data_IF_340173726427
#
_entry.id   IF_340173726427
#
_cell.length_a   1.000
_cell.length_b   1.000
_cell.length_c   1.000
_cell.angle_alpha   90.00
_cell.angle_beta   90.00
_cell.angle_gamma   90.00
#
_symmetry.space_group_name_H-M   'P 1'
#
loop_
_entity.id
_entity.type
_entity.pdbx_description
1 polymer ?
#
# COMPACT_ATOMS: atom_id res chain seq x y z
N UNK A 1 -9.57 30.29 0.30
CA UNK A 1 -8.23 29.84 -0.79
C UNK A 1 -7.97 28.65 -0.76
N UNK A 2 -8.48 27.87 -2.08
CA UNK A 2 -8.06 25.99 -1.76
C UNK A 2 -7.33 25.76 -1.47
N UNK A 3 -6.74 24.27 -0.83
CA UNK A 3 -5.11 24.52 -0.73
C UNK A 3 -4.51 24.16 -2.25
N UNK A 4 -3.60 24.74 -2.63
CA UNK A 4 -2.28 24.49 -4.28
C UNK A 4 -2.62 22.66 -4.47
N UNK A 5 -2.72 22.15 -5.15
CA UNK A 5 -2.65 20.62 -5.23
C UNK A 5 -0.86 20.74 -5.19
N UNK A 6 -0.37 19.83 -4.46
CA UNK A 6 0.75 19.52 -4.31
C UNK A 6 1.25 18.28 -5.58
N UNK A 7 1.34 18.70 -6.24
CA UNK A 7 2.18 17.63 -7.42
C UNK A 7 3.51 16.64 -7.30
N UNK A 8 4.61 17.50 -6.42
CA UNK A 8 5.50 17.33 -6.31
C UNK A 8 5.79 16.59 -4.51
N UNK A 9 6.81 15.63 -4.23
CA UNK A 9 6.89 14.84 -3.09
C UNK A 9 8.21 15.79 -2.28
N UNK A 10 7.32 16.53 -1.71
CA UNK A 10 8.47 17.59 -0.59
C UNK A 10 9.61 16.62 0.02
N UNK A 11 9.54 15.85 0.87
CA UNK A 11 10.84 15.31 0.72
C UNK A 11 11.50 14.78 0.06
N UNK A 12 11.17 14.36 -1.18
CA UNK A 12 12.39 13.69 -2.49
C UNK A 12 12.61 14.96 -3.11
N UNK A 13 12.20 16.37 -2.62
CA UNK A 13 12.69 17.46 -3.40
C UNK A 13 13.87 18.15 -2.38
N UNK A 14 13.74 18.06 -1.21
CA UNK A 14 14.57 18.60 -0.08
C UNK A 14 15.36 17.42 -0.16
N UNK A 15 15.59 16.12 -0.83
CA UNK A 15 16.29 15.20 -0.65
C UNK A 15 16.73 14.47 0.99
N UNK A 16 15.26 14.55 1.93
CA UNK A 16 15.52 13.60 3.12
C UNK A 16 14.11 12.79 3.02
N UNK A 17 14.42 11.77 4.51
CA UNK A 17 13.54 10.95 4.57
C UNK A 17 11.94 11.71 5.01
N UNK A 18 11.33 11.24 5.50
CA UNK A 18 9.73 11.66 5.91
C UNK A 18 10.42 11.47 7.66
N UNK A 19 10.78 10.87 8.02
CA UNK A 19 11.46 10.89 8.96
C UNK A 19 12.94 11.69 9.92
N UNK A 20 13.33 12.40 8.69
CA UNK A 20 13.92 13.50 8.73
C UNK A 20 13.54 14.36 10.36
N UNK A 21 14.95 15.18 10.40
CA UNK A 21 15.03 15.33 12.15
C UNK A 21 14.59 17.21 11.17
N UNK A 22 14.25 18.20 11.59
CA UNK A 22 14.49 19.77 11.20
C UNK A 22 15.95 20.31 11.02
N UNK A 23 17.22 19.79 11.72
CA UNK A 23 17.80 20.30 11.51
C UNK A 23 18.54 19.33 10.01
N UNK A 24 18.24 18.04 9.89
CA UNK A 24 18.49 18.04 8.46
C UNK A 24 18.29 18.37 7.04
N UNK A 25 16.52 18.53 7.77
CA UNK A 25 15.68 19.49 6.74
C UNK A 25 16.66 20.78 6.44
N UNK A 26 16.79 21.50 7.30
CA UNK A 26 17.37 23.04 6.91
C UNK A 26 18.66 22.83 6.29
N UNK A 27 19.61 21.43 6.89
CA UNK A 27 20.80 21.63 6.05
C UNK A 27 20.68 21.07 4.77
N UNK A 28 19.64 19.93 4.30
CA UNK A 28 19.66 19.77 2.98
C UNK A 28 19.14 21.20 2.31
N UNK A 29 18.29 21.86 2.51
CA UNK A 29 17.69 22.81 2.15
C UNK A 29 19.14 24.00 1.83
N UNK A 30 19.80 24.37 3.00
CA UNK A 30 20.54 24.96 2.64
C UNK A 30 22.13 24.43 1.38
N UNK A 31 22.21 23.54 1.27
CA UNK A 31 23.43 22.78 0.72
C UNK A 31 21.97 22.72 -1.13
N UNK A 32 20.89 22.73 -1.11
CA UNK A 32 20.60 22.57 -2.36
C UNK A 32 20.03 23.84 -2.85
N UNK A 33 19.89 25.06 -1.81
CA UNK A 33 19.98 26.42 -2.26
C UNK A 33 21.45 27.18 -3.15
N UNK A 34 22.33 26.43 -2.22
CA UNK A 34 23.62 27.14 -3.29
C UNK A 34 23.64 26.67 -4.44
N UNK A 35 23.03 25.30 -4.96
CA UNK A 35 22.96 24.61 -6.23
C UNK A 35 22.07 24.80 -7.40
N UNK A 36 21.12 25.14 -6.87
CA UNK A 36 19.99 25.76 -7.61
C UNK A 36 19.49 26.85 -7.15
N UNK A 37 20.54 28.02 -6.87
CA UNK A 37 20.40 29.48 -7.16
C UNK A 37 20.89 29.86 -8.46
N UNK A 38 19.82 30.84 -8.60
CA UNK A 38 19.24 31.48 -9.71
C UNK A 38 20.64 32.22 -10.33
N UNK A 39 21.50 32.58 -9.98
CA UNK A 39 22.61 33.35 -9.66
C UNK A 39 23.48 32.54 -10.66
N UNK A 40 23.42 31.69 -9.67
CA UNK A 40 24.83 30.48 -10.42
C UNK A 40 24.62 29.19 -11.27
N UNK A 41 23.46 29.25 -12.13
CA UNK A 41 23.36 28.18 -12.33
C UNK A 41 22.34 28.81 -13.74
N UNK A 42 23.11 28.70 -14.89
CA UNK A 42 22.00 29.84 -16.10
C UNK A 42 21.35 28.76 -16.38
N UNK A 43 20.53 27.80 -16.30
CA UNK A 43 19.71 27.26 -16.87
C UNK A 43 18.25 27.62 -16.57
N UNK A 44 17.53 27.49 -17.51
CA UNK A 44 16.57 28.31 -17.52
C UNK A 44 15.47 27.96 -16.43
N UNK A 45 15.07 26.61 -16.07
CA UNK A 45 14.49 25.90 -14.94
C UNK A 45 15.15 26.55 -13.36
N UNK A 46 16.13 27.23 -13.67
CA UNK A 46 17.14 27.61 -12.14
C UNK A 46 15.75 27.77 -10.92
N UNK A 47 15.04 28.94 -12.10
CA UNK A 47 13.97 29.75 -10.88
C UNK A 47 13.20 28.98 -10.89
N UNK A 48 12.12 28.48 -11.19
CA UNK A 48 11.33 27.65 -11.03
C UNK A 48 11.44 26.25 -9.78
N UNK A 49 13.13 25.51 -10.13
CA UNK A 49 13.59 24.62 -9.15
C UNK A 49 13.95 25.08 -7.21
N UNK A 50 14.19 26.71 -8.02
CA UNK A 50 14.35 27.37 -6.54
C UNK A 50 13.21 27.75 -5.84
N UNK A 51 11.86 28.10 -6.53
CA UNK A 51 10.86 28.22 -6.18
C UNK A 51 9.92 27.16 -5.39
N UNK A 52 10.38 26.10 -6.16
CA UNK A 52 9.72 24.43 -5.27
C UNK A 52 10.69 23.98 -4.56
N UNK A 53 11.66 24.17 -4.06
CA UNK A 53 12.63 24.13 -2.95
C UNK A 53 12.35 24.73 -2.14
N UNK A 54 11.97 26.43 -2.59
CA UNK A 54 11.83 26.98 -1.08
C UNK A 54 10.08 26.58 -0.32
N UNK A 55 9.18 26.05 -1.00
CA UNK A 55 7.87 25.78 -0.70
C UNK A 55 8.14 24.35 0.00
N UNK A 56 8.96 23.35 -0.64
CA UNK A 56 9.17 22.35 0.52
C UNK A 56 9.44 22.84 1.71
N UNK A 57 10.63 23.78 1.75
CA UNK A 57 11.15 23.77 2.77
C UNK A 57 10.29 24.55 4.16
N UNK A 58 9.52 25.81 3.45
CA UNK A 58 8.19 26.18 4.18
C UNK A 58 7.43 25.39 4.90
N UNK A 59 7.04 24.24 3.85
CA UNK A 59 5.76 23.60 4.12
C UNK A 59 6.39 22.57 5.42
N UNK A 60 7.63 22.13 5.61
CA UNK A 60 8.43 20.77 6.37
C UNK A 60 9.33 21.36 7.16
N UNK A 61 9.32 22.80 7.72
CA UNK A 61 9.76 23.63 8.91
C UNK A 61 9.08 23.31 9.79
N UNK A 62 7.64 24.03 9.55
CA UNK A 62 6.80 24.09 10.47
C UNK A 62 6.38 22.71 10.78
N UNK A 63 6.02 22.74 12.57
CA UNK A 63 5.61 21.23 12.67
C UNK A 63 3.86 21.13 12.46
N UNK A 64 3.13 22.29 12.60
CA UNK A 64 2.23 22.09 11.81
C UNK A 64 1.49 21.64 10.75
N UNK A 65 2.85 22.95 9.63
CA UNK A 65 2.21 21.97 8.40
C UNK A 65 2.78 21.00 7.31
N UNK A 66 3.92 20.59 8.30
CA UNK A 66 5.07 19.35 8.44
C UNK A 66 3.22 18.17 8.41
N UNK A 67 2.47 18.30 9.86
CA UNK A 67 1.98 17.08 10.02
C UNK A 67 0.35 17.42 8.80
N UNK A 68 0.24 18.46 8.63
CA UNK A 68 -1.00 18.63 7.77
C UNK A 68 -0.84 18.06 6.02
N UNK A 69 0.71 18.36 5.87
CA UNK A 69 0.93 17.82 4.56
C UNK A 69 1.04 16.03 4.68
N UNK A 70 1.28 15.52 5.77
CA UNK A 70 1.42 14.61 5.87
C UNK A 70 0.25 13.53 6.16
N UNK A 71 -0.64 14.48 6.45
CA UNK A 71 -2.26 13.72 6.31
C UNK A 71 -3.08 14.08 5.61
N UNK A 72 -2.93 15.27 4.29
CA UNK A 72 -3.21 15.02 3.30
C UNK A 72 -2.84 14.12 2.19
N UNK A 73 -1.30 13.99 2.16
CA UNK A 73 -1.12 12.95 0.99
C UNK A 73 0.19 11.72 1.89
N UNK A 74 -1.03 10.85 2.39
CA UNK A 74 -0.63 9.78 3.22
C UNK A 74 -0.07 8.63 1.87
N UNK A 75 -0.50 8.98 0.61
CA UNK A 75 -0.13 8.21 -0.65
C UNK A 75 1.61 8.03 -1.02
N UNK A 76 2.19 8.87 -0.43
CA UNK A 76 3.33 9.42 -0.81
C UNK A 76 4.54 7.93 -0.20
N UNK A 77 3.86 7.65 0.50
CA UNK A 77 4.43 6.31 1.54
C UNK A 77 5.13 5.67 0.12
N UNK A 78 6.64 5.57 0.08
CA UNK A 78 7.51 4.52 0.03
C UNK A 78 7.40 4.14 -1.25
N UNK A 79 8.29 5.03 -2.84
CA UNK A 79 8.75 4.41 -3.48
C UNK A 79 10.30 4.05 -3.52
N UNK A 80 10.11 2.77 -3.29
CA UNK A 80 11.56 2.43 -2.45
C UNK A 80 12.52 2.91 -3.11
N UNK A 81 13.75 3.35 -2.24
CA UNK A 81 14.98 3.73 -2.97
C UNK A 81 15.93 2.44 -3.37
N UNK A 82 16.10 2.60 -4.74
CA UNK A 82 17.35 1.53 -5.46
C UNK A 82 17.96 2.72 -6.72
N UNK A 83 19.41 3.26 -5.99
CA UNK A 83 20.69 2.45 -5.83
C UNK A 83 21.67 3.55 -6.09
N UNK A 84 22.79 3.66 -5.29
CA UNK A 84 23.52 4.80 -4.92
C UNK A 84 24.66 5.06 -6.18
N UNK A 85 25.42 5.87 -6.41
CA UNK A 85 26.66 5.73 -6.41
C UNK A 85 27.51 4.85 -7.58
N UNK A 86 28.36 5.48 -8.03
CA UNK A 86 28.47 6.91 -9.28
C UNK A 86 29.18 6.63 -10.38
N UNK A 87 30.06 7.41 -11.19
CA UNK A 87 29.62 8.05 -12.30
C UNK A 87 30.25 7.30 -13.93
N UNK A 88 30.58 8.18 -15.00
CA UNK A 88 29.88 8.62 -15.97
C UNK A 88 30.38 8.08 -18.06
N UNK A 89 29.46 8.67 -18.30
CA UNK A 89 29.81 8.13 -20.02
C UNK A 89 29.79 6.66 -20.51
N UNK A 90 29.22 6.32 -21.82
CA UNK A 90 29.27 6.04 -22.94
C UNK A 90 28.60 4.72 -23.78
N UNK A 91 28.09 5.75 -24.11
CA UNK A 91 26.58 4.45 -25.32
C UNK A 91 28.04 3.62 -25.74
N UNK A 92 27.26 2.02 -26.06
CA UNK A 92 26.88 2.40 -27.53
C UNK A 92 25.59 1.80 -27.95
N UNK A 93 25.43 1.66 -28.62
CA UNK A 93 23.72 0.70 -29.52
C UNK A 93 24.18 -1.09 -29.03
N UNK A 94 22.79 -1.78 -28.78
CA UNK A 94 22.87 -2.73 -28.92
C UNK A 94 21.36 -3.59 -29.01
N UNK A 95 20.46 -3.42 -30.01
CA UNK A 95 19.00 -3.80 -30.19
C UNK A 95 19.15 -4.57 -29.19
N UNK A 96 17.56 -4.16 -28.62
CA UNK A 96 16.45 -5.51 -27.71
C UNK A 96 15.25 -4.80 -28.01
N UNK A 97 14.68 -6.30 -28.44
CA UNK A 97 13.42 -6.05 -29.29
C UNK A 97 12.42 -5.71 -27.63
N UNK A 98 11.43 -5.32 -28.63
CA UNK A 98 10.60 -4.50 -27.40
C UNK A 98 9.83 -5.82 -26.26
N UNK A 99 9.90 -6.20 -25.23
CA UNK A 99 8.76 -7.06 -24.60
C UNK A 99 8.25 -5.97 -24.30
N UNK A 100 6.97 -6.78 -25.06
CA UNK A 100 5.47 -6.23 -24.61
C UNK A 100 4.86 -6.34 -23.63
N UNK A 101 4.62 -5.12 -22.99
CA UNK A 101 4.25 -4.98 -21.14
C UNK A 101 2.44 -4.88 -22.49
N UNK A 102 1.55 -5.69 -21.30
CA UNK A 102 0.44 -5.69 -22.21
C UNK A 102 -0.21 -3.82 -22.57
N UNK A 103 -0.01 -3.81 -23.32
CA UNK A 103 -0.73 -2.51 -23.78
C UNK A 103 -2.67 -2.59 -23.49
N UNK A 104 -2.78 -2.02 -21.91
CA UNK A 104 -3.69 -1.40 -21.91
C UNK A 104 -4.67 -0.83 -23.24
N UNK A 105 -5.05 -1.27 -24.07
CA UNK A 105 -5.94 -0.55 -25.26
C UNK A 105 -6.81 0.85 -24.12
N UNK A 106 -6.36 1.90 -24.19
CA UNK A 106 -7.17 3.06 -24.03
C UNK A 106 -8.22 2.68 -25.36
N UNK A 107 -9.51 2.96 -25.12
CA UNK A 107 -10.96 3.21 -25.94
C UNK A 107 -10.04 4.61 -26.69
N UNK A 108 -10.25 4.45 -28.12
CA UNK A 108 -10.30 5.49 -29.32
C UNK A 108 -11.32 6.41 -28.83
N UNK A 109 -10.96 7.42 -28.60
CA UNK A 109 -11.58 8.97 -28.20
C UNK A 109 -12.75 8.80 -29.63
N UNK A 110 -13.99 9.29 -28.59
CA UNK A 110 -15.31 9.54 -29.79
C UNK A 110 -15.12 10.40 -30.77
N UNK A 111 -16.12 10.59 -31.90
CA UNK A 111 -16.23 11.84 -32.11
C UNK A 111 -16.54 13.38 -31.29
N UNK A 112 -17.79 12.86 -30.39
CA UNK A 112 -17.65 14.01 -29.24
C UNK A 112 -16.78 14.34 -28.30
N UNK A 113 -16.29 13.25 -28.09
CA UNK A 113 -14.81 13.34 -27.38
C UNK A 113 -13.79 14.51 -27.73
N UNK A 114 -13.43 14.13 -29.17
CA UNK A 114 -12.61 15.00 -30.18
C UNK A 114 -13.28 16.14 -30.13
N UNK A 115 -14.56 16.64 -30.46
CA UNK A 115 -15.39 17.69 -30.59
C UNK A 115 -15.05 18.67 -28.97
N UNK A 116 -15.41 17.47 -27.72
CA UNK A 116 -15.32 18.65 -26.53
C UNK A 116 -13.83 18.69 -26.16
N UNK A 117 -12.88 18.23 -26.40
CA UNK A 117 -11.18 18.79 -26.42
C UNK A 117 -10.97 19.92 -27.23
N UNK A 118 -11.79 19.65 -28.68
CA UNK A 118 -11.40 20.74 -29.09
C UNK A 118 -12.29 22.42 -29.05
N UNK A 119 -13.31 22.36 -27.96
CA UNK A 119 -14.07 23.04 -27.70
C UNK A 119 -13.13 24.01 -26.38
N UNK A 120 -12.63 22.96 -25.24
CA UNK A 120 -11.70 23.11 -24.37
C UNK A 120 -10.83 24.30 -24.96
N UNK A 121 -10.19 23.29 -26.42
CA UNK A 121 -8.32 23.89 -26.87
C UNK A 121 -9.22 25.22 -27.19
N UNK A 122 -9.98 25.71 -27.97
CA UNK A 122 -10.31 26.99 -28.58
C UNK A 122 -10.69 27.84 -27.61
N UNK A 123 -11.07 27.43 -25.97
CA UNK A 123 -11.87 28.60 -25.41
C UNK A 123 -10.14 28.86 -24.86
N UNK A 124 -9.42 27.43 -24.37
CA UNK A 124 -7.52 28.02 -23.74
C UNK A 124 -6.92 29.00 -24.55
N UNK A 125 -7.23 28.78 -25.81
CA UNK A 125 -6.81 29.79 -26.46
C UNK A 125 -7.05 30.90 -26.58
N UNK A 126 -8.28 31.38 -26.45
CA UNK A 126 -8.82 32.39 -26.70
C UNK A 126 -8.71 33.41 -25.00
N UNK A 127 -8.32 32.58 -24.23
CA UNK A 127 -8.23 32.60 -22.90
C UNK A 127 -6.83 33.49 -23.00
N UNK A 128 -5.94 32.93 -23.17
CA UNK A 128 -4.33 33.32 -23.62
C UNK A 128 -4.29 34.14 -24.56
N UNK A 129 -5.06 34.33 -25.50
CA UNK A 129 -4.81 35.16 -26.66
C UNK A 129 -5.50 36.51 -25.54
N UNK A 130 -7.04 36.87 -25.00
CA UNK A 130 -7.79 37.53 -23.94
C UNK A 130 -6.30 38.17 -23.11
N UNK A 131 -6.04 37.58 -22.29
CA UNK A 131 -4.60 38.11 -21.68
C UNK A 131 -3.23 38.32 -21.92
N UNK A 132 -3.37 37.91 -22.89
CA UNK A 132 -2.01 38.48 -23.97
C UNK A 132 -2.19 40.29 -24.04
N UNK A 133 -3.61 40.23 -24.76
CA UNK A 133 -4.27 41.87 -25.03
C UNK A 133 -4.52 42.69 -23.66
N UNK A 134 -5.17 42.10 -22.87
CA UNK A 134 -5.13 42.91 -21.39
C UNK A 134 -4.32 43.13 -20.44
N UNK A 135 -2.99 42.10 -20.79
CA UNK A 135 -1.54 42.55 -19.95
C UNK A 135 -0.74 44.08 -20.81
N UNK A 136 -1.39 43.87 -22.12
CA UNK A 136 -0.44 45.32 -23.41
C UNK A 136 -1.42 46.29 -22.70
N UNK A 137 -2.39 45.97 -22.59
CA UNK A 137 -3.34 47.08 -22.24
C UNK A 137 -3.15 47.74 -20.96
N UNK A 138 -2.98 46.73 -19.72
CA UNK A 138 -3.45 46.76 -18.39
C UNK A 138 -1.46 47.55 -18.04
N UNK A 139 -0.39 47.54 -19.44
CA UNK A 139 0.60 47.87 -18.88
C UNK A 139 0.62 49.68 -19.42
N UNK A 140 -0.06 50.19 -20.64
CA UNK A 140 -0.47 50.89 -21.00
C UNK A 140 -1.53 52.21 -19.96
N UNK A 141 -2.39 51.41 -18.95
CA UNK A 141 -2.85 52.33 -18.18
C UNK A 141 -2.12 52.57 -17.09
N UNK A 142 -1.06 51.81 -16.88
CA UNK A 142 -0.25 51.68 -15.55
C UNK A 142 0.82 53.24 -16.05
N UNK A 143 1.77 52.92 -17.55
CA UNK A 143 2.26 53.68 -17.88
C UNK A 143 1.87 55.08 -17.41
N UNK A 144 0.52 55.13 -18.06
CA UNK A 144 -0.08 56.55 -18.51
C UNK A 144 -0.49 56.86 -16.53
N UNK A 145 -1.23 56.09 -15.99
CA UNK A 145 -1.13 56.56 -14.18
C UNK A 145 0.00 57.00 -13.87
N UNK A 146 1.35 56.41 -13.86
CA UNK A 146 3.03 56.82 -13.84
C UNK A 146 3.52 58.50 -14.27
N UNK A 147 2.78 58.78 -15.24
CA UNK A 147 2.96 59.56 -16.22
C UNK A 147 2.14 61.12 -15.49
N UNK A 148 1.22 61.03 -15.14
CA UNK A 148 0.17 61.78 -14.06
C UNK A 148 0.36 62.21 -12.88
N UNK A 149 0.85 60.72 -12.19
CA UNK A 149 1.44 61.18 -10.52
C UNK A 149 2.88 61.31 -11.02
N UNK A 150 3.31 60.81 -11.67
CA UNK A 150 4.85 62.35 -11.60
C UNK A 150 4.55 63.66 -11.71
N UNK A 151 3.30 64.47 -12.64
CA UNK A 151 2.80 65.46 -12.75
C UNK A 151 2.58 66.27 -11.44
N UNK A 152 1.27 65.33 -10.95
CA UNK A 152 0.97 65.31 -9.09
C UNK A 152 2.12 66.13 -8.63
N UNK A 153 2.96 64.69 -8.10
CA UNK A 153 3.96 65.17 -7.39
C UNK A 153 4.55 66.75 -7.24
N UNK A 154 5.16 66.90 -8.83
CA UNK A 154 5.73 68.21 -9.30
C UNK A 154 5.18 69.08 -8.82
N UNK A 155 3.62 69.08 -9.21
CA UNK A 155 2.19 70.68 -8.71
C UNK A 155 2.17 70.40 -7.60
N UNK A 156 2.30 69.24 -6.54
CA UNK A 156 2.47 69.68 -4.96
C UNK A 156 3.68 69.90 -4.54
N UNK A 157 4.80 69.74 -5.11
CA UNK A 157 6.39 70.12 -4.46
C UNK A 157 5.85 71.92 -4.46
N UNK A 158 5.68 72.14 -5.54
CA UNK A 158 5.74 73.79 -6.39
C UNK A 158 4.77 74.46 -5.41
N UNK A 159 3.44 73.86 -5.01
CA UNK A 159 2.52 74.20 -4.13
C UNK A 159 3.03 74.67 -2.48
N UNK A 160 3.54 73.66 -2.20
CA UNK A 160 4.41 73.40 -1.04
C UNK A 160 5.44 74.87 -0.78
N UNK A 161 6.37 74.52 -1.81
CA UNK A 161 7.33 75.67 -1.61
C UNK A 161 6.59 76.82 -1.71
N UNK A 162 5.98 77.33 -2.78
CA UNK A 162 5.08 78.68 -2.72
C UNK A 162 4.63 79.20 -1.14
N UNK A 163 4.14 77.77 -0.66
CA UNK A 163 3.51 78.41 0.79
C UNK A 163 4.68 78.02 2.08
N UNK A 164 5.85 77.06 1.67
CA UNK A 164 7.18 77.77 2.89
C UNK A 164 7.43 79.23 2.44
N UNK A 165 7.47 79.87 1.35
CA UNK A 165 7.99 80.97 1.19
C UNK A 165 6.94 82.18 1.71
N UNK A 166 5.65 81.48 1.72
CA UNK A 166 4.82 82.42 2.58
C UNK A 166 4.80 82.68 4.00
N UNK A 167 4.98 81.24 4.40
CA UNK A 167 5.40 80.55 5.69
C UNK A 167 6.71 81.69 6.37
N UNK A 168 7.69 81.70 5.18
CA UNK A 168 8.87 82.21 5.87
C UNK A 168 8.55 83.84 5.75
N UNK A 169 7.93 84.64 4.99
CA UNK A 169 7.95 86.12 4.64
C UNK A 169 6.91 86.15 5.84
N UNK A 170 5.90 85.61 6.50
CA UNK A 170 4.90 85.74 7.89
C UNK A 170 5.96 85.34 9.04
N UNK A 171 6.74 84.44 9.29
CA UNK A 171 7.94 84.86 10.33
C UNK A 171 8.81 85.57 10.24
N UNK A 172 8.88 85.85 9.35
CA UNK A 172 10.09 87.61 9.52
C UNK A 172 9.09 88.98 9.72
N UNK A 173 8.03 88.93 9.16
CA UNK A 173 7.43 90.08 9.50
C UNK A 173 7.30 89.84 11.06
N UNK A 174 6.70 88.65 11.59
CA UNK A 174 6.24 88.25 13.02
C UNK A 174 7.32 88.79 14.06
N UNK A 175 8.52 88.52 13.31
CA UNK A 175 9.75 88.73 14.03
C UNK A 175 10.09 89.99 14.20
N UNK A 176 10.05 91.09 13.01
CA UNK A 176 10.13 92.13 12.66
C UNK A 176 9.16 93.18 13.33
N UNK A 177 7.33 92.67 13.81
CA UNK A 177 6.75 93.14 14.89
C UNK A 177 7.50 92.48 15.88
N UNK A 178 7.76 91.75 16.63
CA UNK A 178 8.49 90.85 18.17
C UNK A 178 8.58 91.97 18.99
N UNK A 179 7.95 92.16 19.81
CA UNK A 179 8.35 93.29 21.11
C UNK A 179 10.24 93.32 21.32
N UNK A 180 10.64 91.83 21.26
CA UNK A 180 11.96 91.86 21.29
C UNK A 180 13.09 92.50 20.59
N UNK A 181 12.35 92.67 19.10
CA UNK A 181 12.73 93.59 17.72
C UNK A 181 13.24 95.20 18.13
N UNK A 182 11.72 95.63 19.04
CA UNK A 182 11.79 96.81 19.90
C UNK A 182 12.55 97.27 21.10
N UNK A 183 12.94 96.24 21.91
CA UNK A 183 13.68 96.33 23.12
C UNK A 183 15.20 96.46 22.08
N UNK A 184 15.99 95.87 21.68
CA UNK A 184 17.09 96.12 21.04
C UNK A 184 17.52 97.28 19.83
N UNK A 185 16.48 97.74 19.97
CA UNK A 185 16.28 98.85 18.43
C UNK A 185 17.45 99.72 17.91
N UNK A 186 18.16 100.25 19.42
CA UNK A 186 19.07 101.39 18.90
C UNK A 186 20.35 101.18 18.51
N UNK A 187 20.99 99.19 18.23
CA UNK A 187 22.27 99.01 17.87
C UNK A 187 22.03 98.48 16.55
N UNK A 188 20.72 97.94 16.10
CA UNK A 188 20.39 97.42 15.05
C UNK A 188 19.21 98.27 14.19
N UNK A 189 18.96 99.43 13.90
CA UNK A 189 18.41 100.17 12.91
C UNK A 189 18.21 99.46 11.21
N UNK A 190 17.42 98.16 11.11
CA UNK A 190 17.00 97.64 9.54
C UNK A 190 16.32 99.42 8.75
N UNK A 191 17.09 99.48 7.49
CA UNK A 191 16.16 100.43 6.70
C UNK A 191 14.54 100.06 6.87
N UNK A 192 13.64 101.56 7.06
CA UNK A 192 12.47 101.08 7.01
C UNK A 192 12.26 101.22 5.24
N UNK A 193 11.48 99.95 4.82
CA UNK A 193 11.49 99.89 3.27
C UNK A 193 10.90 100.94 2.74
N UNK A 194 11.39 101.64 2.19
CA UNK A 194 10.87 102.78 1.11
C UNK A 194 8.86 102.54 0.72
N UNK A 195 8.19 103.22 0.49
CA UNK A 195 6.87 102.91 -0.10
C UNK A 195 6.44 102.26 -1.49
N UNK A 196 7.63 102.75 -2.18
CA UNK A 196 7.95 102.10 -3.56
C UNK A 196 8.51 100.38 -3.58
N UNK A 197 9.17 100.09 -2.66
CA UNK A 197 9.72 98.89 -2.07
C UNK A 197 8.73 97.83 -1.03
N UNK A 198 7.73 98.14 -0.52
CA UNK A 198 6.48 97.69 -0.02
C UNK A 198 5.48 97.46 -1.08
N UNK A 199 5.09 98.48 -2.27
CA UNK A 199 4.43 98.06 -3.48
C UNK A 199 5.06 97.06 -3.93
N UNK A 200 6.43 96.74 -4.07
CA UNK A 200 7.18 96.04 -5.05
C UNK A 200 6.93 94.95 -4.20
N UNK A 201 6.96 94.50 -2.78
CA UNK A 201 6.84 93.33 -2.15
C UNK A 201 5.34 93.06 -1.88
N UNK A 202 4.56 93.90 -2.04
CA UNK A 202 3.09 93.19 -2.40
C UNK A 202 2.67 92.53 -3.93
N UNK A 203 3.14 93.04 -4.77
CA UNK A 203 2.99 92.97 -5.98
C UNK A 203 3.10 91.46 -6.37
N UNK A 204 4.83 91.24 -5.72
CA UNK A 204 5.40 89.65 -5.44
C UNK A 204 4.56 89.35 -4.88
N UNK A 205 3.76 89.19 -4.02
CA UNK A 205 3.09 88.11 -3.43
C UNK A 205 2.23 87.81 -3.96
N UNK A 206 1.22 88.86 -4.57
CA UNK A 206 -0.14 88.83 -5.21
C UNK A 206 0.54 87.76 -6.67
N UNK A 207 1.11 87.84 -7.04
CA UNK A 207 1.93 87.12 -8.56
C UNK A 207 2.03 85.72 -8.06
N UNK A 208 2.75 85.11 -6.41
CA UNK A 208 3.01 84.42 -5.87
C UNK A 208 1.58 83.29 -5.88
N UNK A 209 0.67 84.38 -5.29
CA UNK A 209 -0.45 84.03 -4.79
C UNK A 209 -1.35 82.98 -6.41
N UNK A 210 -1.63 84.17 -7.01
CA UNK A 210 -1.89 84.01 -8.50
C UNK A 210 -1.35 82.76 -9.15
N UNK A 211 0.19 82.81 -9.08
CA UNK A 211 0.80 81.54 -9.53
C UNK A 211 0.34 80.34 -8.39
N UNK A 212 0.17 80.07 -7.46
CA UNK A 212 -0.24 78.91 -6.41
C UNK A 212 -1.89 78.80 -6.88
N UNK A 213 -2.89 79.44 -6.93
CA UNK A 213 -3.74 79.21 -7.30
C UNK A 213 -4.01 78.65 -8.64
N UNK A 214 -3.47 79.10 -9.24
CA UNK A 214 -3.15 78.46 -11.18
C UNK A 214 -2.44 77.16 -11.11
N UNK A 215 -1.87 76.40 -10.50
CA UNK A 215 -0.92 74.92 -9.41
C UNK A 215 -1.86 74.13 -9.08
N UNK A 216 -2.70 74.82 -7.88
CA UNK A 216 -3.89 74.25 -7.36
C UNK A 216 -4.71 73.71 -8.69
N UNK A 217 -5.37 74.67 -8.86
CA UNK A 217 -6.48 73.85 -10.28
C UNK A 217 -5.91 73.34 -11.24
N UNK A 218 -4.34 73.24 -11.84
CA UNK A 218 -4.06 72.02 -12.72
C UNK A 218 -3.37 71.05 -11.45
N UNK A 219 -3.46 71.03 -10.65
CA UNK A 219 -3.44 69.59 -9.56
C UNK A 219 -4.88 69.16 -9.40
N UNK A 220 -6.00 69.91 -9.59
CA UNK A 220 -7.04 69.22 -9.34
C UNK A 220 -7.54 68.74 -10.69
N UNK A 221 -7.56 69.04 -11.83
CA UNK A 221 -7.31 68.53 -13.11
C UNK A 221 -6.64 67.09 -13.52
N UNK A 222 -5.10 67.13 -12.97
CA UNK A 222 -4.69 65.73 -13.12
C UNK A 222 -4.86 64.76 -12.06
N UNK A 223 -5.73 65.37 -11.08
CA UNK A 223 -6.53 64.86 -10.37
C UNK A 223 -7.15 64.03 -10.25
N UNK A 224 -8.01 64.53 -10.88
CA UNK A 224 -9.42 63.62 -11.97
C UNK A 224 -8.98 62.83 -12.90
N UNK A 225 -7.85 62.85 -13.50
CA UNK A 225 -7.40 62.06 -14.96
C UNK A 225 -6.75 61.07 -14.53
N UNK A 226 -6.39 61.12 -13.29
CA UNK A 226 -6.18 59.83 -12.73
C UNK A 226 -6.77 58.83 -11.86
N UNK A 227 -7.83 59.89 -11.36
CA UNK A 227 -9.00 58.94 -11.00
C UNK A 227 -9.93 58.39 -12.16
N UNK A 228 -10.24 58.96 -13.16
CA UNK A 228 -10.93 58.24 -14.80
C UNK A 228 -9.43 57.23 -14.79
N UNK A 229 -8.54 57.24 -14.87
CA UNK A 229 -7.62 55.84 -15.62
C UNK A 229 -8.00 54.94 -14.40
N UNK A 230 -7.61 55.63 -13.06
CA UNK A 230 -7.91 54.13 -12.14
C UNK A 230 -9.14 53.40 -12.65
N UNK A 231 -10.23 54.26 -12.53
CA UNK A 231 -11.30 54.08 -12.90
C UNK A 231 -11.66 52.78 -14.37
N UNK A 232 -11.00 53.08 -15.20
CA UNK A 232 -10.99 52.55 -16.44
C UNK A 232 -10.36 50.98 -16.39
N UNK A 233 -9.00 51.44 -15.53
CA UNK A 233 -8.47 50.38 -15.43
C UNK A 233 -9.43 48.83 -14.43
N UNK A 234 -10.10 49.30 -13.59
CA UNK A 234 -10.70 48.67 -12.57
C UNK A 234 -11.87 47.95 -13.73
N UNK A 235 -12.69 48.61 -14.08
CA UNK A 235 -13.71 48.31 -15.19
C UNK A 235 -13.15 46.94 -16.31
N UNK A 236 -12.07 47.44 -16.79
CA UNK A 236 -11.19 46.62 -18.13
C UNK A 236 -11.02 45.31 -17.22
N UNK A 237 -10.78 45.76 -15.19
CA UNK A 237 -9.90 43.93 -14.77
C UNK A 237 -10.91 43.33 -14.43
N UNK A 238 -12.67 43.50 -14.51
CA UNK A 238 -13.93 43.26 -13.84
C UNK A 238 -14.63 42.71 -15.06
N UNK A 239 -14.32 43.53 -16.65
CA UNK A 239 -14.92 42.56 -17.90
C UNK A 239 -13.82 41.80 -17.78
N UNK A 240 -12.66 41.95 -18.07
CA UNK A 240 -11.65 40.57 -17.89
C UNK A 240 -11.39 39.21 -17.19
N UNK A 241 -12.05 39.34 -16.03
CA UNK A 241 -12.44 38.33 -14.90
C UNK A 241 -13.67 37.66 -15.46
N UNK A 242 -15.27 38.53 -15.78
CA UNK A 242 -16.03 38.02 -15.75
C UNK A 242 -15.83 37.10 -16.99
N UNK A 243 -15.45 37.68 -18.23
CA UNK A 243 -15.49 37.22 -19.49
C UNK A 243 -14.23 35.42 -19.40
N UNK A 244 -13.46 35.28 -18.38
CA UNK A 244 -12.60 34.44 -18.20
C UNK A 244 -13.09 33.36 -17.47
N UNK A 245 -14.20 34.31 -16.27
CA UNK A 245 -14.81 33.29 -15.70
C UNK A 245 -16.18 32.17 -16.22
N UNK A 246 -16.75 33.09 -17.39
CA UNK A 246 -17.45 32.36 -18.44
C UNK A 246 -17.21 31.25 -18.98
N UNK A 247 -15.53 31.54 -19.72
CA UNK A 247 -14.97 30.40 -20.00
C UNK A 247 -14.33 29.34 -19.79
N UNK A 248 -13.96 29.62 -18.11
CA UNK A 248 -13.87 28.21 -16.93
C UNK A 248 -14.85 27.57 -16.78
N UNK A 249 -16.35 28.03 -16.89
CA UNK A 249 -17.30 27.41 -16.88
C UNK A 249 -17.61 26.85 -17.71
N UNK A 250 -17.59 26.85 -19.17
CA UNK A 250 -17.76 26.32 -20.21
C UNK A 250 -16.75 25.16 -19.97
N UNK A 251 -15.62 25.44 -20.02
CA UNK A 251 -14.52 24.29 -19.72
C UNK A 251 -14.71 23.18 -19.03
N UNK A 252 -14.81 23.41 -17.97
CA UNK A 252 -15.44 22.39 -16.50
C UNK A 252 -16.38 21.98 -17.27
N UNK A 253 -17.55 22.26 -17.62
CA UNK A 253 -18.76 21.61 -18.39
C UNK A 253 -18.42 20.45 -19.30
N UNK A 254 -17.54 20.98 -20.53
CA UNK A 254 -16.50 19.95 -21.41
C UNK A 254 -16.35 19.17 -20.59
N UNK A 255 -15.24 18.86 -19.37
CA UNK A 255 -14.47 18.46 -19.35
C UNK A 255 -15.26 17.46 -18.39
N UNK A 256 -16.14 17.90 -17.20
CA UNK A 256 -17.40 17.08 -17.30
C UNK A 256 -17.70 16.12 -17.60
N UNK A 257 -18.35 16.41 -19.18
CA UNK A 257 -18.71 15.34 -20.19
C UNK A 257 -18.03 14.38 -20.69
N UNK A 258 -16.73 14.81 -20.85
CA UNK A 258 -15.61 13.79 -21.18
C UNK A 258 -15.70 13.31 -19.90
N UNK A 259 -15.57 13.33 -18.79
CA UNK A 259 -15.04 12.61 -17.26
C UNK A 259 -16.40 11.36 -17.96
N UNK A 260 -17.45 11.80 -17.42
CA UNK A 260 -18.95 11.10 -17.69
C UNK A 260 -18.70 10.39 -18.81
N UNK A 261 -18.50 10.06 -20.09
CA UNK A 261 -18.08 9.28 -20.83
C UNK A 261 -17.14 8.26 -20.75
N UNK A 262 -16.11 8.77 -20.41
CA UNK A 262 -14.71 8.08 -19.37
C UNK A 262 -14.74 7.15 -18.78
N UNK A 263 -15.78 7.41 -18.11
CA UNK A 263 -16.09 6.63 -16.76
C UNK A 263 -17.23 5.83 -17.17
N UNK A 264 -18.30 6.14 -18.02
CA UNK A 264 -19.34 4.75 -18.47
C UNK A 264 -18.55 3.71 -18.92
N UNK A 265 -17.30 4.08 -19.84
CA UNK A 265 -17.09 3.31 -20.66
C UNK A 265 -15.73 2.31 -19.97
N UNK A 266 -15.23 2.80 -18.39
CA UNK A 266 -14.55 2.12 -17.67
C UNK A 266 -15.62 1.27 -16.99
N UNK A 267 -16.59 1.79 -16.69
CA UNK A 267 -17.73 0.48 -16.12
C UNK A 267 -18.37 -0.65 -16.66
N UNK A 268 -18.64 -0.03 -17.86
CA UNK A 268 -19.07 -1.14 -18.68
C UNK A 268 -17.72 -2.37 -19.09
N UNK A 269 -16.51 -2.00 -19.37
CA UNK A 269 -15.37 -2.65 -19.17
C UNK A 269 -15.41 -3.21 -17.91
N UNK A 270 -15.39 -2.66 -17.16
CA UNK A 270 -15.32 -3.97 -15.59
C UNK A 270 -16.09 -4.90 -15.59
N UNK A 271 -17.62 -4.56 -15.79
CA UNK A 271 -18.74 -5.46 -16.01
C UNK A 271 -19.01 -6.34 -16.93
N UNK A 272 -17.81 -6.49 -18.18
CA UNK A 272 -17.83 -7.41 -19.16
C UNK A 272 -16.62 -8.30 -18.52
N UNK A 273 -15.58 -7.65 -17.68
CA UNK A 273 -14.40 -8.21 -17.49
C UNK A 273 -14.87 -9.05 -15.61
N UNK A 274 -15.78 -8.88 -15.47
CA UNK A 274 -16.37 -9.59 -14.29
C UNK A 274 -17.48 -10.84 -15.04
N UNK A 275 -17.83 -10.14 -16.08
CA UNK A 275 -19.11 -11.95 -16.47
C UNK A 275 -17.99 -12.61 -17.17
N UNK A 276 -16.94 -11.84 -17.58
CA UNK A 276 -15.91 -12.76 -18.29
C UNK A 276 -15.38 -13.72 -17.32
N UNK A 277 -14.77 -13.19 -16.27
CA UNK A 277 -14.19 -13.78 -14.89
C UNK A 277 -15.00 -14.87 -14.27
N UNK A 278 -16.88 -14.64 -14.26
CA UNK A 278 -17.60 -15.89 -13.74
C UNK A 278 -17.67 -17.04 -14.75
N UNK A 279 -17.58 -16.89 -16.52
CA UNK A 279 -18.09 -17.53 -17.53
C UNK A 279 -16.75 -18.00 -17.23
N UNK A 280 -15.58 -17.70 -17.28
CA UNK A 280 -14.68 -18.54 -16.61
C UNK A 280 -14.23 -19.29 -15.55
N UNK A 281 -14.74 -18.57 -14.59
CA UNK A 281 -14.91 -20.06 -13.26
C UNK A 281 -15.61 -20.91 -13.41
N UNK A 282 -17.04 -20.90 -14.32
CA UNK A 282 -17.87 -22.00 -14.40
C UNK A 282 -17.63 -22.84 -15.35
N UNK A 283 -16.59 -22.44 -16.12
CA UNK A 283 -16.13 -23.36 -17.40
C UNK A 283 -14.97 -24.55 -16.57
N UNK A 284 -14.44 -23.60 -15.46
CA UNK A 284 -13.69 -24.33 -14.84
C UNK A 284 -14.34 -25.40 -13.73
N UNK A 285 -15.18 -25.18 -12.75
CA UNK A 285 -15.64 -25.40 -12.54
C UNK A 285 -16.52 -27.17 -13.34
N UNK A 286 -17.48 -26.39 -14.38
CA UNK A 286 -17.63 -27.81 -15.18
C UNK A 286 -16.74 -28.76 -15.63
N UNK A 287 -15.63 -28.25 -15.77
CA UNK A 287 -14.48 -28.87 -16.43
C UNK A 287 -14.27 -30.22 -14.89
N UNK A 288 -13.86 -29.00 -13.86
CA UNK A 288 -13.67 -30.26 -12.76
C UNK A 288 -14.59 -31.76 -12.04
N UNK A 289 -15.94 -31.03 -12.67
CA UNK A 289 -17.30 -31.75 -12.39
C UNK A 289 -17.19 -33.05 -13.60
N UNK A 290 -17.00 -32.74 -14.92
CA UNK A 290 -16.56 -33.92 -15.94
C UNK A 290 -15.46 -34.67 -15.30
N UNK A 291 -14.42 -34.07 -14.40
CA UNK A 291 -12.98 -34.75 -14.47
C UNK A 291 -13.78 -35.80 -13.23
N UNK A 292 -13.99 -35.36 -12.39
CA UNK A 292 -14.99 -35.97 -10.99
C UNK A 292 -15.76 -37.15 -11.66
N UNK A 293 -16.61 -37.06 -12.25
CA UNK A 293 -17.40 -37.70 -12.76
C UNK A 293 -16.70 -38.71 -13.46
N UNK A 294 -15.69 -38.61 -14.21
CA UNK A 294 -15.37 -39.25 -14.81
C UNK A 294 -14.25 -40.36 -13.93
N UNK A 295 -13.61 -39.68 -13.32
CA UNK A 295 -12.57 -40.00 -12.20
C UNK A 295 -13.64 -41.52 -11.01
N UNK A 296 -14.79 -40.42 -11.24
CA UNK A 296 -15.49 -41.90 -9.94
C UNK A 296 -16.32 -43.35 -11.13
N UNK A 297 -16.38 -42.79 -12.18
CA UNK A 297 -16.76 -43.79 -13.14
C UNK A 297 -15.44 -44.92 -13.08
N UNK A 298 -14.70 -44.40 -13.48
CA UNK A 298 -13.40 -45.65 -13.57
C UNK A 298 -12.89 -46.19 -11.83
N UNK A 299 -13.31 -45.68 -10.55
CA UNK A 299 -13.25 -45.91 -9.49
C UNK A 299 -14.51 -46.95 -9.57
N UNK A 300 -15.58 -46.62 -9.95
CA UNK A 300 -17.24 -47.62 -9.81
C UNK A 300 -16.66 -48.98 -10.62
N UNK A 301 -16.27 -49.00 -11.93
CA UNK A 301 -15.56 -50.25 -12.42
C UNK A 301 -14.54 -51.14 -11.79
N UNK A 302 -13.95 -50.32 -11.18
CA UNK A 302 -12.55 -51.06 -10.57
C UNK A 302 -12.66 -51.96 -9.41
N UNK A 303 -13.95 -51.07 -8.90
CA UNK A 303 -14.46 -52.10 -7.71
C UNK A 303 -15.61 -53.10 -8.25
N UNK A 304 -15.93 -53.11 -9.08
CA UNK A 304 -16.85 -54.05 -9.55
C UNK A 304 -16.23 -55.28 -10.37
N UNK A 305 -14.67 -54.70 -10.73
CA UNK A 305 -13.66 -55.58 -10.82
C UNK A 305 -13.44 -56.96 -9.87
N UNK A 306 -12.87 -56.18 -9.17
CA UNK A 306 -12.16 -56.43 -7.79
C UNK A 306 -13.24 -56.82 -6.88
N UNK A 307 -14.76 -56.80 -7.14
CA UNK A 307 -15.46 -57.65 -6.27
C UNK A 307 -16.13 -59.08 -7.34
N UNK A 308 -15.82 -58.60 -8.45
CA UNK A 308 -15.93 -59.56 -9.64
C UNK A 308 -14.85 -60.85 -9.10
N UNK A 309 -13.69 -60.50 -9.38
CA UNK A 309 -12.42 -61.14 -8.84
C UNK A 309 -12.83 -62.00 -7.03
N UNK A 310 -13.03 -61.10 -6.44
CA UNK A 310 -13.40 -61.91 -5.00
C UNK A 310 -14.41 -62.64 -4.81
N UNK A 311 -15.31 -62.50 -5.47
CA UNK A 311 -16.65 -63.52 -6.25
C UNK A 311 -16.27 -64.94 -6.58
N UNK A 312 -15.28 -64.79 -7.68
CA UNK A 312 -14.90 -65.76 -8.51
C UNK A 312 -13.65 -66.61 -7.13
N UNK A 313 -12.88 -65.45 -6.75
CA UNK A 313 -12.08 -66.56 -6.10
C UNK A 313 -12.45 -67.15 -4.74
N UNK A 314 -13.85 -66.78 -4.03
CA UNK A 314 -14.39 -67.16 -3.23
C UNK A 314 -14.96 -68.30 -3.89
N UNK A 315 -15.41 -68.60 -4.94
CA UNK A 315 -16.10 -69.96 -5.70
C UNK A 315 -15.47 -70.74 -5.60
N UNK A 316 -13.97 -70.18 -6.39
CA UNK A 316 -12.83 -71.63 -6.40
C UNK A 316 -12.55 -71.75 -4.85
N UNK A 317 -12.29 -71.08 -4.20
CA UNK A 317 -12.15 -71.57 -2.57
C UNK A 317 -13.04 -72.50 -2.31
N UNK A 318 -14.48 -72.18 -2.12
CA UNK A 318 -15.61 -73.09 -2.03
C UNK A 318 -15.89 -74.79 -2.71
N UNK A 319 -14.99 -74.42 -4.04
CA UNK A 319 -14.86 -75.82 -5.00
C UNK A 319 -13.76 -76.74 -4.34
N UNK A 320 -12.60 -76.21 -4.02
CA UNK A 320 -11.78 -76.75 -3.62
C UNK A 320 -11.54 -77.16 -1.94
N UNK A 321 -12.87 -76.60 -1.11
CA UNK A 321 -12.75 -77.20 0.17
C UNK A 321 -13.86 -78.37 0.25
N UNK A 322 -14.93 -78.62 -0.92
CA UNK A 322 -15.43 -79.45 -1.32
C UNK A 322 -14.96 -80.61 -1.82
N UNK A 323 -13.88 -80.40 -2.62
CA UNK A 323 -13.40 -81.13 -3.82
C UNK A 323 -11.99 -81.73 -2.13
N UNK A 324 -11.84 -81.11 -0.99
CA UNK A 324 -10.84 -81.67 0.08
C UNK A 324 -11.70 -82.26 0.91
N UNK A 325 -13.07 -81.76 1.37
CA UNK A 325 -13.89 -82.91 1.96
C UNK A 325 -14.34 -84.45 1.24
N UNK A 326 -14.34 -84.09 0.33
CA UNK A 326 -14.76 -85.65 -0.85
C UNK A 326 -13.55 -85.93 -0.52
N UNK A 327 -12.30 -85.85 -1.03
CA UNK A 327 -10.91 -86.45 -0.61
C UNK A 327 -10.98 -87.01 0.90
N UNK A 328 -11.50 -86.38 1.87
CA UNK A 328 -10.84 -86.61 2.81
C UNK A 328 -12.05 -88.07 3.21
N UNK A 329 -13.87 -88.04 2.70
CA UNK A 329 -14.80 -88.83 2.82
C UNK A 329 -14.13 -89.86 2.11
N UNK A 330 -13.38 -89.94 0.85
CA UNK A 330 -12.93 -91.37 -0.02
C UNK A 330 -12.00 -91.86 0.86
N UNK A 331 -10.68 -91.17 1.37
CA UNK A 331 -9.94 -91.67 2.20
C UNK A 331 -10.33 -92.19 3.74
N UNK A 332 -11.34 -91.53 4.16
CA UNK A 332 -12.22 -92.26 5.02
C UNK A 332 -12.75 -94.01 4.80
N UNK A 333 -13.41 -93.75 4.00
CA UNK A 333 -14.03 -94.89 3.03
C UNK A 333 -12.91 -95.71 2.43
N UNK A 334 -12.28 -95.50 2.53
CA UNK A 334 -10.76 -96.36 2.07
C UNK A 334 -9.98 -97.03 2.92
N UNK A 335 -10.12 -96.33 4.44
CA UNK A 335 -9.41 -96.82 5.42
C UNK A 335 -10.59 -97.68 6.26
N UNK A 336 -11.90 -97.62 6.59
CA UNK A 336 -12.86 -98.61 6.77
C UNK A 336 -12.93 -100.04 6.06
N UNK A 337 -12.64 -99.62 4.65
CA UNK A 337 -12.79 -100.89 3.51
C UNK A 337 -11.40 -101.74 4.05
N UNK A 338 -10.66 -101.10 4.44
CA UNK A 338 -8.96 -101.62 4.57
C UNK A 338 -8.61 -102.64 6.00
N UNK A 339 -9.70 -101.72 6.80
CA UNK A 339 -10.12 -102.33 7.75
C UNK A 339 -11.11 -103.37 8.15
N UNK A 340 -12.05 -103.68 7.47
CA UNK A 340 -13.09 -104.58 6.89
C UNK A 340 -12.27 -105.81 6.42
N UNK A 341 -11.31 -105.81 5.20
CA UNK A 341 -10.74 -106.75 4.49
C UNK A 341 -9.43 -107.00 5.85
N UNK A 342 -8.81 -106.34 6.45
CA UNK A 342 -8.19 -106.85 7.56
C UNK A 342 -8.96 -107.95 8.68
N UNK A 343 -9.99 -107.23 8.75
CA UNK A 343 -10.88 -107.91 10.43
C UNK A 343 -11.17 -109.18 9.30
N UNK A 344 -11.75 -108.98 7.65
CA UNK A 344 -12.35 -110.66 7.41
C UNK A 344 -10.95 -111.62 6.95
N UNK A 345 -10.24 -111.30 6.60
CA UNK A 345 -8.28 -111.56 6.32
C UNK A 345 -8.08 -112.18 8.23
N UNK A 346 -8.08 -111.80 8.86
CA UNK A 346 -8.13 -112.09 10.48
C UNK A 346 -9.17 -112.98 10.97
N UNK A 347 -10.03 -113.15 10.39
CA UNK A 347 -11.43 -113.70 10.69
C UNK A 347 -11.15 -115.49 10.06
N UNK A 348 -10.72 -115.16 9.31
CA UNK A 348 -10.21 -116.51 8.08
C UNK A 348 -9.04 -117.11 8.52
N UNK A 349 -8.18 -116.49 8.80
CA UNK A 349 -6.70 -116.72 9.49
C UNK A 349 -6.92 -117.42 11.30
N UNK A 350 -8.14 -116.74 11.81
CA UNK A 350 -8.15 -117.50 13.49
C UNK A 350 -9.28 -118.50 12.51
N UNK A 351 -10.00 -118.84 11.53
CA UNK A 351 -10.42 -119.95 11.36
C UNK A 351 -9.40 -121.03 10.95
N UNK A 352 -7.94 -120.57 10.31
CA UNK A 352 -7.27 -121.88 9.20
C UNK A 352 -6.44 -121.84 10.82
N UNK A 353 -6.46 -120.81 11.88
CA UNK A 353 -5.39 -121.52 13.00
C UNK A 353 -6.03 -122.11 14.10
N UNK A 354 -7.72 -122.19 13.98
CA UNK A 354 -8.29 -123.37 15.02
C UNK A 354 -8.46 -124.73 13.94
N UNK A 355 -7.49 -124.68 12.48
CA UNK A 355 -7.94 -126.40 12.23
C UNK A 355 -6.28 -126.39 12.65
N UNK A 356 -5.67 -125.90 12.86
CA UNK A 356 -4.01 -126.24 13.22
C UNK A 356 -3.65 -125.47 14.89
N UNK A 357 -3.18 -126.31 15.51
CA UNK A 357 -1.95 -127.25 16.24
C UNK A 357 -2.33 -126.19 17.86
N UNK A 358 -1.90 -127.02 18.57
CA UNK A 358 -1.97 -126.84 20.32
C UNK A 358 -0.97 -125.46 20.89
N UNK A 359 -1.16 -125.26 21.92
CA UNK A 359 -0.51 -124.00 22.78
C UNK A 359 0.73 -124.52 23.35
N UNK A 360 1.67 -123.81 23.19
CA UNK A 360 2.75 -123.38 23.60
C UNK A 360 3.13 -122.12 24.14
N UNK A 361 3.62 -122.01 25.87
CA UNK A 361 3.64 -120.60 26.37
C UNK A 361 5.24 -120.00 26.46
N UNK A 362 5.14 -118.56 27.38
CA UNK A 362 6.59 -117.82 27.33
C UNK A 362 6.76 -116.79 26.28
N UNK A 363 7.01 -115.46 26.41
CA UNK A 363 7.74 -114.76 27.47
C UNK A 363 7.65 -113.49 27.31
N UNK A 364 7.93 -112.89 28.75
CA UNK A 364 7.70 -111.18 28.40
C UNK A 364 8.53 -110.26 28.21
N UNK A 365 7.88 -109.20 27.60
CA UNK A 365 8.89 -107.95 27.90
C UNK A 365 8.15 -106.60 28.54
N UNK A 366 8.98 -106.03 29.24
CA UNK A 366 8.07 -104.41 29.50
C UNK A 366 8.67 -103.72 29.33
N UNK A 367 8.57 -102.20 28.25
CA UNK A 367 8.87 -101.29 28.62
C UNK A 367 7.70 -100.35 28.77
N UNK A 368 7.26 -99.28 29.84
CA UNK A 368 6.87 -98.44 30.32
C UNK A 368 7.49 -96.81 29.42
N UNK A 369 6.36 -96.46 28.68
CA UNK A 369 6.29 -94.87 29.00
C UNK A 369 4.53 -94.31 29.03
N UNK A 370 4.31 -93.62 30.20
CA UNK A 370 3.05 -92.90 30.12
C UNK A 370 3.40 -91.30 30.62
N UNK A 371 2.55 -90.16 30.55
CA UNK A 371 1.90 -89.48 29.54
C UNK A 371 2.23 -87.97 30.21
N UNK A 372 1.19 -87.07 29.34
CA UNK A 372 1.43 -85.63 29.78
C UNK A 372 1.82 -84.40 28.73
N UNK A 373 1.16 -83.62 28.23
CA UNK A 373 0.59 -82.74 28.41
C UNK A 373 1.28 -81.18 28.76
N UNK A 374 0.63 -80.33 28.37
CA UNK A 374 0.18 -78.99 28.87
C UNK A 374 1.58 -77.53 28.46
N UNK A 375 1.01 -76.97 27.85
CA UNK A 375 0.53 -74.79 28.05
C UNK A 375 2.56 -74.51 27.91
N UNK A 376 2.12 -73.21 27.63
CA UNK A 376 2.86 -71.92 27.77
C UNK A 376 3.68 -71.39 28.22
N UNK A 377 3.64 -70.55 27.72
CA UNK A 377 4.49 -69.17 27.97
C UNK A 377 5.08 -69.15 29.55
N UNK A 378 6.54 -68.23 30.04
CA UNK A 378 6.71 -67.00 29.73
C UNK A 378 8.05 -66.74 30.20
N UNK A 379 8.63 -65.82 29.26
CA UNK A 379 10.07 -64.55 30.06
C UNK A 379 10.68 -64.87 30.91
N UNK A 380 11.78 -64.65 31.09
CA UNK A 380 12.66 -63.35 31.89
C UNK A 380 13.93 -63.36 30.79
N UNK A 381 14.32 -62.11 30.61
CA UNK A 381 14.82 -60.95 30.65
C UNK A 381 16.31 -60.50 31.99
N UNK A 382 16.94 -60.11 30.88
CA UNK A 382 18.02 -59.83 31.76
C UNK A 382 19.00 -58.72 30.67
N UNK A 383 19.29 -57.71 30.03
CA UNK A 383 19.97 -57.03 30.20
C UNK A 383 19.53 -55.65 29.17
N UNK A 384 19.17 -54.11 29.62
CA UNK A 384 18.72 -53.44 29.43
C UNK A 384 20.10 -51.82 28.54
N UNK A 385 20.37 -52.46 27.71
CA UNK A 385 20.93 -51.38 27.22
C UNK A 385 19.92 -49.93 26.45
N UNK A 386 19.86 -48.50 26.73
CA UNK A 386 18.50 -48.27 26.49
C UNK A 386 18.55 -47.48 24.87
N UNK A 387 18.16 -48.92 23.71
CA UNK A 387 17.83 -48.30 22.56
C UNK A 387 16.17 -47.68 22.38
N UNK A 388 16.02 -46.49 23.41
CA UNK A 388 14.48 -45.50 23.37
C UNK A 388 14.38 -45.36 21.82
N UNK A 389 13.32 -45.95 21.09
CA UNK A 389 13.29 -45.56 19.70
C UNK A 389 12.56 -44.26 19.87
N UNK A 390 12.98 -42.91 19.92
CA UNK A 390 12.23 -41.63 19.72
C UNK A 390 11.39 -41.35 19.26
N UNK A 391 10.43 -41.90 18.92
CA UNK A 391 9.63 -42.15 17.77
C UNK A 391 8.02 -41.41 18.81
N UNK A 392 7.15 -41.01 17.93
CA UNK A 392 5.88 -40.41 18.44
C UNK A 392 5.70 -38.54 18.98
N UNK A 393 4.90 -38.12 19.99
CA UNK A 393 4.76 -37.36 20.19
C UNK A 393 5.42 -36.25 21.47
N UNK A 394 6.18 -35.69 21.97
CA UNK A 394 6.74 -35.39 22.67
C UNK A 394 6.65 -34.03 23.39
N UNK A 395 5.49 -34.22 24.61
CA UNK A 395 5.79 -33.47 25.60
C UNK A 395 6.24 -32.02 25.89
N UNK A 396 5.65 -30.63 26.11
CA UNK A 396 6.32 -29.32 26.18
C UNK A 396 6.56 -29.44 28.15
N UNK A 397 8.31 -28.90 27.89
CA UNK A 397 8.73 -28.52 29.37
C UNK A 397 9.28 -27.39 29.01
N UNK A 398 8.61 -26.26 30.25
CA UNK A 398 9.47 -25.04 30.47
C UNK A 398 10.10 -24.71 31.37
N UNK A 399 10.60 -24.12 31.67
CA UNK A 399 11.38 -23.13 32.79
C UNK A 399 10.73 -22.80 33.80
N UNK A 400 11.03 -22.92 34.95
CA UNK A 400 10.21 -23.29 36.12
C UNK A 400 10.13 -21.35 36.43
N UNK A 401 10.77 -20.41 35.36
CA UNK A 401 10.59 -19.11 35.60
C UNK A 401 10.19 -18.34 34.24
N UNK A 402 9.56 -17.51 34.04
CA UNK A 402 9.05 -16.78 32.81
C UNK A 402 10.39 -16.43 32.45
N UNK A 403 11.36 -15.88 32.91
CA UNK A 403 12.89 -15.27 32.31
C UNK A 403 13.57 -16.56 31.82
N UNK A 404 13.01 -18.01 32.56
CA UNK A 404 14.15 -18.67 32.33
C UNK A 404 14.50 -19.53 30.81
N UNK A 405 15.50 -19.87 30.66
CA UNK A 405 15.94 -20.80 29.17
C UNK A 405 16.44 -21.98 29.44
N UNK A 406 15.82 -22.95 28.87
CA UNK A 406 16.50 -24.43 29.22
C UNK A 406 17.52 -24.68 27.89
N UNK A 407 18.98 -24.93 28.47
CA UNK A 407 20.00 -25.65 27.37
C UNK A 407 19.35 -27.26 27.13
N UNK A 408 19.38 -27.81 25.62
CA UNK A 408 19.29 -28.42 24.81
C UNK A 408 20.30 -29.65 25.33
N UNK A 409 20.36 -30.82 25.57
CA UNK A 409 21.58 -31.51 25.72
C UNK A 409 22.21 -32.19 23.98
N UNK A 410 21.72 -31.52 23.29
CA UNK A 410 21.97 -32.17 21.87
C UNK A 410 23.11 -31.25 21.06
N UNK A 411 22.35 -29.64 21.24
CA UNK A 411 23.29 -28.38 21.03
C UNK A 411 23.80 -27.60 21.72
N UNK A 412 23.52 -27.58 22.98
CA UNK A 412 23.58 -26.68 23.70
C UNK A 412 23.00 -25.57 24.13
N UNK A 413 22.22 -25.45 23.12
CA UNK A 413 21.53 -23.79 22.75
C UNK A 413 20.19 -23.68 23.89
N UNK A 414 20.48 -22.25 24.05
CA UNK A 414 19.28 -21.94 24.98
C UNK A 414 17.62 -21.94 24.40
N UNK A 415 16.59 -22.62 25.04
CA UNK A 415 15.48 -22.48 24.35
C UNK A 415 14.37 -21.93 25.65
N UNK A 416 12.75 -21.32 25.16
CA UNK A 416 11.99 -21.09 26.30
C UNK A 416 11.42 -22.12 27.47
N UNK A 417 11.36 -23.23 25.91
CA UNK A 417 11.06 -24.74 26.01
C UNK A 417 11.55 -25.47 25.37
N UNK A 418 12.00 -26.93 25.75
CA UNK A 418 12.13 -28.16 25.40
C UNK A 418 11.38 -29.20 25.23
N UNK A 419 11.09 -30.36 24.38
CA UNK A 419 10.43 -31.32 24.09
C UNK A 419 11.01 -32.68 24.74
N UNK A 420 10.33 -33.08 25.78
CA UNK A 420 11.02 -34.29 26.38
C UNK A 420 10.19 -36.07 26.11
N UNK A 421 10.96 -36.60 25.75
CA UNK A 421 10.78 -37.95 25.57
C UNK A 421 9.88 -38.57 26.72
N UNK A 422 9.01 -39.06 26.45
CA UNK A 422 8.33 -39.85 27.51
C UNK A 422 8.80 -41.48 27.86
N UNK A 423 9.74 -42.21 26.77
CA UNK A 423 10.05 -42.92 26.78
C UNK A 423 11.92 -42.72 28.22
N UNK A 424 12.16 -42.07 27.10
CA UNK A 424 13.69 -42.28 28.15
C UNK A 424 14.21 -40.49 28.99
N UNK A 425 13.13 -40.01 28.72
CA UNK A 425 12.85 -38.74 29.70
C UNK A 425 14.31 -37.46 28.69
N UNK A 426 14.77 -37.69 27.92
CA UNK A 426 15.44 -36.66 27.45
C UNK A 426 15.28 -36.15 26.81
N UNK A 427 16.25 -34.69 27.31
CA UNK A 427 15.26 -33.14 26.64
C UNK A 427 16.08 -32.53 25.66
N UNK A 428 15.34 -32.37 24.32
CA UNK A 428 15.69 -31.66 22.94
C UNK A 428 15.52 -30.31 22.82
N UNK A 429 15.67 -29.25 21.33
CA UNK A 429 14.87 -28.76 21.12
C UNK A 429 13.49 -29.11 20.11
N UNK A 430 12.71 -28.15 19.07
CA UNK A 430 12.26 -29.31 17.57
C UNK A 430 13.39 -29.45 16.64
N UNK A 431 14.39 -28.76 16.60
CA UNK A 431 15.28 -28.98 15.39
C UNK A 431 16.07 -30.18 15.78
N UNK A 432 16.45 -30.53 17.62
CA UNK A 432 16.98 -32.19 17.36
C UNK A 432 16.42 -33.23 17.97
N UNK A 433 15.08 -32.69 18.40
CA UNK A 433 14.07 -33.48 18.27
C UNK A 433 13.69 -34.58 16.80
N UNK A 434 13.62 -33.53 15.68
CA UNK A 434 13.93 -33.97 14.26
C UNK A 434 14.72 -35.17 14.12
N UNK A 435 15.71 -34.83 14.46
CA UNK A 435 17.17 -36.05 13.99
C UNK A 435 17.16 -36.85 15.12
N UNK A 436 16.55 -36.92 16.43
CA UNK A 436 16.67 -38.15 16.88
C UNK A 436 15.47 -38.93 16.63
N UNK A 437 14.28 -38.56 16.01
CA UNK A 437 13.02 -39.54 15.42
C UNK A 437 13.72 -40.51 14.61
N UNK A 438 13.69 -41.81 14.70
CA UNK A 438 13.70 -42.73 13.57
C UNK A 438 13.29 -42.46 12.15
N UNK A 439 14.41 -42.40 11.43
CA UNK A 439 13.94 -42.02 9.36
C UNK A 439 12.92 -43.12 9.38
N UNK A 440 11.58 -42.57 9.06
CA UNK A 440 10.14 -43.41 8.50
C UNK A 440 11.12 -43.99 6.64
N UNK A 441 11.48 -44.84 6.19
CA UNK A 441 11.52 -45.02 5.05
C UNK A 441 10.17 -45.17 4.51
N UNK A 442 9.99 -44.45 3.29
CA UNK A 442 8.73 -44.39 2.69
C UNK A 442 7.89 -43.95 2.61
N UNK A 443 7.66 -42.91 2.47
CA UNK A 443 6.88 -41.92 1.16
C UNK A 443 7.09 -40.05 1.09
N UNK A 444 7.53 -40.05 0.11
CA UNK A 444 7.41 -38.04 -0.22
C UNK A 444 6.25 -37.97 0.12
N UNK A 445 6.09 -37.20 0.58
CA UNK A 445 4.66 -36.33 0.78
C UNK A 445 5.45 -34.89 0.63
N UNK A 446 4.91 -34.19 -0.52
CA UNK A 446 5.15 -33.04 -0.89
C UNK A 446 4.36 -31.88 -0.25
N UNK A 447 5.35 -30.80 1.01
CA UNK A 447 4.04 -29.64 1.74
C UNK A 447 3.02 -29.22 0.44
N UNK A 448 2.51 -28.59 1.99
CA UNK A 448 1.46 -27.57 1.67
C UNK A 448 1.81 -26.61 2.32
N UNK A 449 1.94 -25.05 1.42
CA UNK A 449 2.47 -23.90 1.97
C UNK A 449 0.91 -23.78 2.93
N UNK A 450 1.62 -22.63 3.68
CA UNK A 450 0.66 -22.07 4.69
C UNK A 450 0.13 -21.16 4.15
N UNK A 451 -1.39 -21.30 4.47
CA UNK A 451 -2.69 -20.49 4.66
C UNK A 451 -3.16 -19.94 5.89
N UNK A 452 -3.05 -18.31 5.66
CA UNK A 452 -3.34 -17.64 6.71
C UNK A 452 -5.04 -18.49 7.19
N UNK A 453 -4.48 -18.23 8.99
CA UNK A 453 -6.29 -18.41 9.72
C UNK A 453 -5.64 -17.51 11.10
N UNK A 454 -6.16 -16.25 11.16
CA UNK A 454 -6.27 -15.83 12.20
C UNK A 454 -7.40 -16.37 13.23
N UNK A 455 -7.80 -16.55 14.22
CA UNK A 455 -9.03 -16.04 15.05
C UNK A 455 -10.23 -16.63 14.52
N UNK A 456 -10.44 -17.71 15.62
CA UNK A 456 -11.78 -18.30 16.29
C UNK A 456 -11.24 -18.41 17.46
N UNK A 457 -11.30 -18.29 18.36
CA UNK A 457 -11.74 -18.15 20.11
C UNK A 457 -13.05 -17.60 20.30
N UNK A 458 -14.27 -18.01 21.16
CA UNK A 458 -14.43 -19.00 21.78
C UNK A 458 -15.61 -19.24 22.17
N UNK A 459 -16.39 -20.35 22.63
CA UNK A 459 -17.95 -20.86 23.07
C UNK A 459 -17.62 -21.37 24.19
N UNK A 460 -18.64 -20.64 25.16
CA UNK A 460 -19.59 -21.20 26.59
C UNK A 460 -20.14 -19.96 27.35
N UNK A 461 -20.88 -19.76 27.94
CA UNK A 461 -22.34 -21.19 27.84
C UNK A 461 -23.62 -20.25 28.21
N UNK A 462 -24.56 -20.74 27.95
CA UNK A 462 -26.11 -21.33 28.24
C UNK A 462 -26.73 -20.38 29.87
N UNK A 463 -28.17 -19.82 29.82
CA UNK A 463 -28.93 -19.79 30.80
C UNK A 463 -30.22 -19.74 30.19
N UNK A 464 -30.90 -20.27 30.17
CA UNK A 464 -32.70 -19.97 29.76
C UNK A 464 -33.03 -18.95 30.68
N UNK A 465 -34.31 -17.92 30.53
CA UNK A 465 -35.69 -18.60 29.59
C UNK A 465 -36.17 -17.23 29.85
N UNK A 466 -37.51 -17.53 28.99
CA UNK A 466 -38.56 -16.54 29.40
C UNK A 466 -38.81 -14.86 28.84
N UNK A 467 -39.64 -14.99 27.48
CA UNK A 467 -40.83 -14.11 27.51
C UNK A 467 -41.18 -12.69 27.07
N UNK A 468 -42.33 -13.06 26.67
CA UNK A 468 -43.18 -11.37 26.15
C UNK A 468 -43.31 -10.77 24.74
N UNK A 469 -44.25 -11.13 24.08
CA UNK A 469 -44.96 -10.47 23.13
C UNK A 469 -44.54 -9.43 22.10
N UNK A 470 -44.25 -9.57 20.73
CA UNK A 470 -46.28 -9.70 20.31
C UNK A 470 -46.13 -7.71 20.31
N UNK A 471 -46.15 -7.21 19.20
CA UNK A 471 -46.89 -5.95 19.00
C UNK A 471 -46.21 -5.05 18.01
N UNK A 472 -46.98 -5.31 16.65
CA UNK A 472 -47.46 -4.27 15.66
C UNK A 472 -46.22 -3.26 15.57
N UNK A 473 -45.96 -2.45 14.67
CA UNK A 473 -46.25 -1.46 13.58
C UNK A 473 -45.57 -1.82 12.27
#
# INVERSE_FOLDING_TARGET
MAPVKITDDYYLILEVQQTATLEAITKSYRRLALVLHPDRNPRSNATEAFQILGRAYETLKDSSQRRSYDLLYPGIKSRKSSTGNVPPQTQPEFSAKPSAQPSQSTPKPTQEDISDLAAIASLRKAKQEREAKWRTAAKGYDDAMFEIQREVAKLKKVIEDLESIRRAEEAEEAAAKSWSTWILSPLYKKPVDSDEEKARKANERLQRLHTKNFKERALDLKMVQLRKWQKELEDGRQTFAKANETDDRNIATYESRLLYRQARVRHERMQEEKFARERAQRAEEEKREKEQRERDRVNREEREKRQKAADDHWKKYQKELREEEERKNMARKAREEAQNRRNYDEFTANQQRRQGAQPKAASSSSAHFKPQTSHATPSTSGARTSNCLHGGWWPKVEAATPRGRLSCEECSAAYTYLLQCPGCKKKACASCQQKLKPVRNGRARTKPQQGNQQNKKQAKPHYDEDDYNDSFF
#
